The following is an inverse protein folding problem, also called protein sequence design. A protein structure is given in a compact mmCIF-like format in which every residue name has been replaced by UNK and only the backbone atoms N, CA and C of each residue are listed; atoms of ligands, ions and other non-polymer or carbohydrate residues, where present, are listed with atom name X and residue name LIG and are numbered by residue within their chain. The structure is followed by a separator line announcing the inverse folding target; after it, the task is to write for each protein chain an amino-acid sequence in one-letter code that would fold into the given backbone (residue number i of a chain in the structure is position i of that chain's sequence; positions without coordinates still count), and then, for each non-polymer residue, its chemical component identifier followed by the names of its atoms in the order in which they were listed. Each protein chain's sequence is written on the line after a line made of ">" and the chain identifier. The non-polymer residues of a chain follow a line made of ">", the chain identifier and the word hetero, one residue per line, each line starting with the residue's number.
data_IF_305774893085
#
_entry.id   IF_305774893085
#
_cell.length_a   1.000
_cell.length_b   1.000
_cell.length_c   1.000
_cell.angle_alpha   90.00
_cell.angle_beta   90.00
_cell.angle_gamma   90.00
#
_symmetry.space_group_name_H-M   'P 1'
#
loop_
_entity.id
_entity.type
_entity.pdbx_description
1 polymer ?
#
# COMPACT_ATOMS: atom_id res chain seq x y z
N UNK A 1 17.93 -14.73 -13.98
CA UNK A 1 16.45 -14.93 -14.01
C UNK A 1 16.73 -16.36 -14.34
N UNK A 2 15.77 -17.28 -13.90
CA UNK A 2 14.23 -17.25 -13.73
C UNK A 2 14.05 -16.43 -12.35
N UNK A 3 12.53 -16.05 -11.78
CA UNK A 3 12.30 -16.01 -10.73
C UNK A 3 10.70 -15.46 -10.61
N UNK A 4 10.12 -16.56 -9.84
CA UNK A 4 8.73 -16.12 -9.58
C UNK A 4 8.59 -14.71 -9.11
N UNK A 5 8.07 -14.21 -10.02
CA UNK A 5 7.33 -12.67 -9.49
C UNK A 5 6.24 -12.44 -8.51
N UNK A 6 5.74 -11.77 -8.32
CA UNK A 6 4.48 -10.89 -7.24
C UNK A 6 5.07 -10.48 -6.03
N UNK A 7 4.80 -9.68 -5.36
CA UNK A 7 4.89 -9.29 -4.17
C UNK A 7 3.97 -8.66 -2.54
N UNK A 8 3.03 -8.84 -3.69
CA UNK A 8 1.69 -8.66 -3.09
C UNK A 8 0.90 -10.43 -2.94
N UNK A 9 0.93 -10.43 -1.71
CA UNK A 9 -0.13 -11.99 -1.27
C UNK A 9 -0.66 -12.12 0.07
N UNK A 10 -1.02 -12.98 0.36
CA UNK A 10 -2.25 -13.28 1.31
C UNK A 10 -2.16 -15.24 1.06
N UNK A 11 -2.25 -15.59 2.56
CA UNK A 11 -2.56 -17.04 2.19
C UNK A 11 -2.68 -17.44 3.83
N UNK A 12 -2.61 -18.89 3.21
CA UNK A 12 -2.73 -19.95 5.10
C UNK A 12 -1.41 -20.70 5.05
N UNK A 13 -0.60 -20.89 6.29
CA UNK A 13 0.22 -20.91 6.66
C UNK A 13 0.45 -22.82 6.17
N UNK A 14 1.45 -23.22 5.02
CA UNK A 14 0.87 -25.14 5.18
C UNK A 14 2.17 -25.33 5.75
N UNK A 15 3.29 -24.76 6.20
CA UNK A 15 4.26 -25.40 6.50
C UNK A 15 5.28 -24.29 7.53
N UNK A 16 6.20 -25.11 8.25
CA UNK A 16 6.81 -24.14 9.37
C UNK A 16 8.10 -24.45 9.62
N UNK A 17 8.99 -23.62 9.41
CA UNK A 17 10.20 -24.42 9.91
C UNK A 17 10.93 -24.47 10.91
N UNK A 18 11.87 -25.29 11.26
CA UNK A 18 12.74 -25.43 12.58
C UNK A 18 12.58 -24.09 13.23
N UNK A 19 11.72 -24.05 14.53
CA UNK A 19 12.08 -22.74 15.40
C UNK A 19 11.21 -21.96 15.14
N UNK A 20 10.70 -21.91 14.35
CA UNK A 20 9.53 -20.97 14.41
C UNK A 20 8.11 -21.05 15.02
N UNK A 21 8.29 -19.58 15.70
CA UNK A 21 6.78 -19.61 17.46
C UNK A 21 5.86 -18.66 16.96
N UNK A 22 6.71 -17.94 15.82
CA UNK A 22 5.70 -16.16 15.43
C UNK A 22 4.29 -16.88 14.80
N UNK A 23 4.34 -17.73 14.18
CA UNK A 23 3.43 -18.17 13.24
C UNK A 23 3.28 -19.55 13.22
N UNK A 24 2.15 -20.52 13.10
CA UNK A 24 1.52 -22.00 12.93
C UNK A 24 0.91 -22.64 11.44
N UNK A 25 1.01 -23.47 11.71
CA UNK A 25 -0.01 -24.27 10.09
C UNK A 25 -0.95 -23.94 10.54
N UNK A 26 -1.97 -23.19 9.62
CA UNK A 26 -3.69 -22.67 9.62
C UNK A 26 -3.80 -21.65 9.96
N UNK A 27 -2.15 -20.34 10.16
CA UNK A 27 -2.38 -19.19 10.27
C UNK A 27 -2.66 -18.60 8.82
N UNK A 28 -3.31 -17.87 9.02
CA UNK A 28 -3.82 -16.56 8.03
C UNK A 28 -3.10 -15.45 7.98
N UNK A 29 -2.35 -15.80 6.83
CA UNK A 29 -0.91 -14.36 6.59
C UNK A 29 -0.89 -13.47 5.35
N UNK A 30 -0.61 -12.32 5.61
CA UNK A 30 0.23 -11.54 4.70
C UNK A 30 1.70 -11.45 4.92
N UNK A 31 2.62 -11.15 4.12
CA UNK A 31 3.80 -11.14 4.44
C UNK A 31 4.73 -9.77 4.05
N UNK A 32 5.48 -9.20 4.64
CA UNK A 32 6.40 -8.02 4.12
C UNK A 32 7.10 -8.51 2.59
N UNK A 33 7.58 -7.62 1.96
CA UNK A 33 8.63 -8.02 0.74
C UNK A 33 9.87 -8.71 1.09
N UNK A 34 10.37 -8.34 2.19
CA UNK A 34 11.75 -9.10 2.83
C UNK A 34 11.75 -10.58 2.95
N UNK A 35 12.59 -11.04 1.75
CA UNK A 35 12.39 -12.44 2.41
C UNK A 35 14.01 -12.69 3.29
N UNK A 36 15.18 -12.01 3.10
CA UNK A 36 16.05 -11.89 3.93
C UNK A 36 16.65 -10.76 4.05
N UNK A 37 17.35 -10.18 5.10
CA UNK A 37 18.25 -9.14 5.31
C UNK A 37 19.48 -9.38 6.01
N UNK A 38 21.09 -8.92 6.21
CA UNK A 38 21.91 -8.80 6.48
C UNK A 38 21.60 -8.76 8.09
N UNK A 39 20.72 -8.00 8.87
CA UNK A 39 20.87 -8.22 10.24
C UNK A 39 21.71 -7.42 11.13
N UNK A 40 22.88 -6.79 10.08
CA UNK A 40 24.16 -6.17 10.37
C UNK A 40 24.56 -4.68 9.84
N UNK A 41 23.79 -4.05 9.18
CA UNK A 41 24.25 -2.99 8.64
C UNK A 41 23.10 -2.06 9.73
N UNK A 42 23.64 -0.40 9.46
CA UNK A 42 22.89 0.35 9.96
C UNK A 42 21.24 0.57 9.70
N UNK A 43 20.83 0.23 8.99
CA UNK A 43 19.09 0.02 8.67
C UNK A 43 18.70 -1.08 9.68
N UNK A 44 18.98 -2.02 9.00
CA UNK A 44 18.64 -3.58 9.85
C UNK A 44 18.89 -3.24 10.92
N UNK A 45 19.74 -2.54 11.90
CA UNK A 45 19.99 -2.21 13.06
C UNK A 45 18.88 -0.91 13.89
N UNK A 46 18.36 -0.38 12.68
CA UNK A 46 17.09 0.56 12.65
C UNK A 46 15.49 -0.10 12.69
N UNK A 47 15.79 -1.27 12.28
CA UNK A 47 14.42 -1.92 11.92
C UNK A 47 13.61 -1.70 10.61
N UNK A 48 14.74 -0.82 9.44
CA UNK A 48 14.41 -0.28 8.35
C UNK A 48 15.31 -1.34 7.38
N UNK A 49 14.92 -2.95 7.62
CA UNK A 49 15.34 -4.11 6.74
C UNK A 49 14.95 -3.95 5.33
N UNK A 50 14.15 -3.11 5.21
CA UNK A 50 13.32 -2.70 3.40
C UNK A 50 14.26 -1.95 2.80
N UNK A 51 15.42 -1.30 3.38
CA UNK A 51 16.42 -0.28 3.43
C UNK A 51 18.02 -1.18 2.85
N UNK A 52 17.62 -2.02 3.62
CA UNK A 52 19.25 -3.17 3.53
C UNK A 52 19.96 -3.55 2.19
N UNK A 53 20.85 -2.70 2.13
CA UNK A 53 21.72 -3.40 0.61
C UNK A 53 21.78 -4.64 0.52
N UNK A 54 21.35 -6.02 1.49
CA UNK A 54 21.45 -7.04 1.38
C UNK A 54 20.32 -7.60 1.04
N UNK A 55 19.25 -6.73 0.86
CA UNK A 55 18.22 -7.38 1.12
C UNK A 55 17.81 -8.34 0.09
N UNK A 56 17.05 -9.62 0.35
CA UNK A 56 16.90 -10.09 -0.81
C UNK A 56 14.94 -9.96 -0.84
N UNK A 57 14.20 -9.35 -1.72
CA UNK A 57 13.14 -8.99 -1.88
C UNK A 57 11.99 -10.03 -2.48
N UNK A 58 10.83 -10.52 -2.07
CA UNK A 58 10.29 -11.83 -3.08
C UNK A 58 9.90 -10.98 -4.35
N UNK A 59 9.61 -11.43 -5.18
CA UNK A 59 9.02 -11.79 -6.86
C UNK A 59 10.59 -10.31 -7.22
N UNK A 60 11.16 -10.72 -6.87
CA UNK A 60 12.64 -9.80 -7.60
C UNK A 60 14.09 -10.31 -7.42
N UNK A 61 14.64 -10.67 -6.10
CA UNK A 61 15.86 -11.14 -5.85
C UNK A 61 15.36 -12.59 -4.87
N UNK A 62 14.26 -13.26 -5.04
CA UNK A 62 13.65 -14.51 -4.26
C UNK A 62 12.42 -14.43 -5.16
N UNK A 63 12.30 -15.75 -5.08
CA UNK A 63 10.36 -15.88 -5.58
C UNK A 63 9.54 -15.46 -4.90
N UNK A 64 8.57 -14.57 -5.45
CA UNK A 64 7.54 -14.09 -5.12
C UNK A 64 6.25 -15.06 -4.92
N UNK A 65 4.95 -14.28 -4.98
CA UNK A 65 3.77 -14.91 -4.76
C UNK A 65 3.22 -15.18 -5.97
N UNK A 66 3.34 -14.81 -7.05
CA UNK A 66 2.87 -15.76 -7.90
C UNK A 66 3.07 -17.30 -9.04
N UNK A 67 2.66 -18.05 -7.27
CA UNK A 67 2.45 -19.46 -7.55
C UNK A 67 1.56 -19.60 -5.73
N UNK A 68 1.45 -20.79 -6.54
CA UNK A 68 0.67 -21.66 -5.71
C UNK A 68 1.12 -21.81 -4.18
N UNK A 69 2.24 -21.73 -4.20
CA UNK A 69 3.00 -21.75 -2.55
C UNK A 69 4.10 -20.85 -2.82
N UNK A 70 4.33 -20.10 -1.89
CA UNK A 70 5.65 -19.44 -1.67
C UNK A 70 6.39 -19.32 -0.30
N UNK A 71 7.52 -19.17 -0.17
CA UNK A 71 8.77 -18.93 1.26
C UNK A 71 7.93 -17.61 1.81
N UNK A 72 8.11 -17.52 2.79
CA UNK A 72 7.93 -15.92 3.81
C UNK A 72 9.05 -15.98 4.80
N UNK A 73 9.89 -15.15 4.94
CA UNK A 73 10.12 -15.06 6.73
C UNK A 73 9.55 -15.15 7.72
N UNK A 74 9.44 -15.83 8.95
CA UNK A 74 8.54 -15.93 9.71
C UNK A 74 8.02 -14.49 10.65
N UNK A 75 9.25 -13.79 10.89
CA UNK A 75 9.63 -12.54 11.14
C UNK A 75 8.73 -11.04 10.61
N UNK A 76 8.57 -11.57 9.44
CA UNK A 76 7.75 -10.63 8.33
C UNK A 76 6.33 -10.97 8.10
N UNK A 77 6.05 -12.33 8.56
CA UNK A 77 4.22 -12.57 8.33
C UNK A 77 3.68 -12.36 9.19
N UNK A 78 2.23 -11.16 8.90
CA UNK A 78 1.45 -10.67 9.72
C UNK A 78 0.26 -11.25 9.69
N UNK A 79 -0.12 -11.68 10.86
CA UNK A 79 -1.80 -12.69 11.07
C UNK A 79 -3.01 -11.79 10.26
N UNK A 80 -3.88 -12.04 9.79
CA UNK A 80 -4.98 -11.20 9.12
C UNK A 80 -5.77 -11.12 10.06
N UNK A 81 -6.97 -10.81 10.17
CA UNK A 81 -8.27 -10.45 11.03
C UNK A 81 -9.15 -11.96 10.30
N UNK A 82 -9.65 -12.25 11.28
CA UNK A 82 -10.77 -13.65 11.01
C UNK A 82 -11.88 -12.77 9.82
N UNK A 83 -12.00 -11.76 9.74
CA UNK A 83 -13.13 -11.03 9.21
C UNK A 83 -12.50 -10.43 7.97
N UNK A 84 -11.11 -10.50 7.71
CA UNK A 84 -10.44 -10.16 6.63
C UNK A 84 -10.36 -11.18 5.25
N UNK A 85 -10.66 -10.92 3.88
CA UNK A 85 -10.23 -11.91 3.05
C UNK A 85 -8.94 -12.18 2.97
N UNK A 86 -8.66 -12.69 1.83
CA UNK A 86 -7.47 -13.19 1.22
C UNK A 86 -6.76 -11.47 0.16
N UNK A 87 -7.92 -11.06 -0.74
CA UNK A 87 -7.84 -10.26 -1.71
C UNK A 87 -7.43 -9.00 -0.34
N UNK A 88 -8.08 -8.57 0.49
CA UNK A 88 -7.83 -7.67 1.26
C UNK A 88 -6.70 -7.51 2.01
N UNK A 89 -6.50 -9.31 2.48
CA UNK A 89 -4.95 -8.94 3.44
C UNK A 89 -3.90 -8.92 1.60
N UNK A 90 -4.13 -9.20 0.55
CA UNK A 90 -2.78 -9.11 -0.29
C UNK A 90 -2.94 -7.54 -0.57
N UNK A 91 -3.99 -6.54 -0.17
CA UNK A 91 -3.73 -5.38 -0.11
C UNK A 91 -3.05 -4.70 1.04
N UNK A 92 -2.29 -5.40 1.78
CA UNK A 92 -2.12 -4.59 2.88
C UNK A 92 -0.02 -4.32 2.58
N UNK A 93 0.30 -5.10 1.56
CA UNK A 93 1.21 -3.92 1.02
C UNK A 93 1.32 -2.96 0.38
N UNK A 94 0.56 -3.01 -1.27
CA UNK A 94 0.53 -1.59 -1.37
C UNK A 94 -0.14 -0.64 -0.52
N UNK A 95 -1.19 -0.49 0.44
CA UNK A 95 -1.42 -0.18 1.22
C UNK A 95 -0.67 0.45 2.66
N UNK A 96 0.43 -0.70 2.75
CA UNK A 96 1.45 -0.11 3.75
C UNK A 96 2.44 1.04 2.94
N UNK A 97 2.58 0.96 1.30
CA UNK A 97 3.21 2.23 0.94
C UNK A 97 2.38 3.70 1.08
N UNK A 98 1.01 3.69 0.84
CA UNK A 98 0.25 4.22 1.17
C UNK A 98 0.52 5.31 2.86
N UNK A 99 0.31 4.12 3.74
CA UNK A 99 0.23 4.85 5.23
C UNK A 99 1.64 5.24 4.88
N UNK A 100 2.78 4.67 4.78
CA UNK A 100 4.05 5.34 4.97
C UNK A 100 4.13 6.77 4.21
N UNK A 101 3.54 6.81 3.07
CA UNK A 101 3.79 8.34 2.04
C UNK A 101 2.72 9.10 3.32
N UNK A 102 1.57 8.97 3.34
CA UNK A 102 0.75 10.06 4.01
C UNK A 102 0.58 9.89 5.63
N UNK A 103 1.03 8.95 6.66
CA UNK A 103 1.20 9.27 7.58
C UNK A 103 2.48 9.19 8.07
N UNK A 104 3.50 8.94 7.70
CA UNK A 104 5.14 9.38 7.56
C UNK A 104 6.09 10.19 7.38
N UNK A 105 5.52 10.85 5.97
CA UNK A 105 6.28 10.94 5.52
C UNK A 105 4.95 12.89 5.35
N UNK A 106 4.18 12.59 4.94
CA UNK A 106 3.54 13.79 4.99
C UNK A 106 2.74 14.56 6.09
N UNK A 107 2.31 13.41 7.02
CA UNK A 107 1.69 14.10 8.02
C UNK A 107 0.51 14.77 7.90
N UNK A 108 -0.56 14.88 7.31
CA UNK A 108 -1.41 15.60 6.70
C UNK A 108 -2.51 15.97 7.68
N UNK A 109 -3.21 17.32 8.09
CA UNK A 109 -3.90 17.57 9.83
C UNK A 109 -5.66 17.97 9.26
N UNK A 110 -6.02 17.59 9.93
CA UNK A 110 -7.26 17.38 9.64
C UNK A 110 -7.79 19.13 8.88
N UNK A 111 -8.22 18.64 7.80
CA UNK A 111 -9.10 20.53 7.21
C UNK A 111 -8.06 20.75 6.15
N UNK A 112 -6.67 19.80 5.91
CA UNK A 112 -5.87 20.22 5.06
C UNK A 112 -6.19 19.93 3.26
N UNK A 113 -6.07 20.77 2.51
CA UNK A 113 -5.98 20.30 0.74
C UNK A 113 -5.45 19.52 0.01
N UNK A 114 -5.77 18.04 -0.03
CA UNK A 114 -4.41 17.36 -0.50
C UNK A 114 -5.22 16.67 -1.81
N UNK A 115 -4.50 17.33 -2.80
CA UNK A 115 -4.17 16.91 -4.11
C UNK A 115 -3.83 15.26 -4.46
N UNK A 116 -4.51 14.76 -4.75
CA UNK A 116 -4.09 12.53 -5.54
C UNK A 116 -3.92 13.34 -6.86
N UNK A 117 -2.71 12.97 -7.57
CA UNK A 117 -2.93 13.15 -9.28
C UNK A 117 -2.87 11.58 -9.69
N UNK A 118 -4.05 11.11 -10.42
CA UNK A 118 -4.21 9.98 -10.65
C UNK A 118 -4.90 8.86 -9.93
N UNK A 119 -6.21 8.07 -10.14
CA UNK A 119 -7.42 7.68 -9.85
C UNK A 119 -6.94 6.24 -9.94
N UNK A 120 -5.73 6.21 -10.33
CA UNK A 120 -5.14 4.29 -9.82
C UNK A 120 -5.38 3.88 -8.72
N UNK A 121 -4.70 2.48 -8.32
CA UNK A 121 -5.17 1.70 -7.19
C UNK A 121 -4.34 2.36 -5.98
N UNK A 122 -3.56 3.05 -5.95
CA UNK A 122 -2.25 3.61 -4.69
C UNK A 122 -3.21 5.07 -5.04
N UNK A 123 -3.53 6.08 -5.57
CA UNK A 123 -4.60 7.06 -5.73
C UNK A 123 -5.98 6.58 -5.11
N UNK A 124 -6.68 5.63 -5.30
CA UNK A 124 -7.66 5.60 -4.58
C UNK A 124 -7.19 4.97 -2.90
N UNK A 125 -6.22 4.93 -2.54
CA UNK A 125 -5.89 4.01 -1.33
C UNK A 125 -5.45 5.41 -0.91
N UNK A 126 -4.71 6.45 -1.17
CA UNK A 126 -4.28 8.04 -0.71
C UNK A 126 -5.61 8.66 -1.09
N UNK A 127 -5.96 8.67 -1.39
CA UNK A 127 -7.74 9.57 -1.55
C UNK A 127 -8.44 8.78 0.10
N UNK A 128 -8.61 7.86 0.01
CA UNK A 128 -9.83 6.74 0.70
C UNK A 128 -8.58 7.30 2.42
N UNK A 129 -7.56 7.09 2.58
CA UNK A 129 -6.76 7.74 3.80
C UNK A 129 -6.61 9.02 4.19
N UNK A 130 -6.17 9.94 3.28
CA UNK A 130 -6.21 10.93 3.57
C UNK A 130 -8.01 11.94 4.34
N UNK A 131 -8.85 10.86 3.48
CA UNK A 131 -10.15 11.39 4.00
C UNK A 131 -10.51 10.87 5.19
N UNK A 132 -9.66 9.80 5.36
CA UNK A 132 -10.18 9.48 7.06
C UNK A 132 -9.36 10.43 7.95
N UNK A 133 -8.26 10.56 7.50
CA UNK A 133 -7.86 11.40 8.61
C UNK A 133 -8.35 12.88 8.35
N UNK A 134 -9.63 13.32 7.67
CA UNK A 134 -10.35 14.73 7.99
C UNK A 134 -9.81 15.36 6.87
N UNK A 135 -8.98 15.05 5.52
CA UNK A 135 -8.60 16.08 4.98
C UNK A 135 -9.63 16.05 3.73
N UNK A 136 -9.57 17.30 3.18
CA UNK A 136 -10.45 17.79 1.95
C UNK A 136 -9.28 17.34 0.89
N UNK A 137 -10.14 16.01 0.04
CA UNK A 137 -9.20 15.54 -0.71
C UNK A 137 -9.89 15.99 -2.01
N UNK A 138 -8.72 16.49 -3.48
CA UNK A 138 -9.43 16.73 -4.40
C UNK A 138 -8.39 15.01 -5.42
N UNK A 139 -9.37 14.75 -6.03
CA UNK A 139 -8.59 13.39 -6.79
C UNK A 139 -8.68 14.21 -8.10
N UNK A 140 -7.65 13.84 -9.47
CA UNK A 140 -7.60 14.39 -10.52
C UNK A 140 -7.15 13.56 -11.18
N UNK A 141 -7.86 13.02 -12.40
CA UNK A 141 -7.45 11.93 -13.09
C UNK A 141 -8.06 12.79 -14.84
N UNK A 142 -7.77 11.92 -15.90
CA UNK A 142 -7.66 12.37 -17.22
C UNK A 142 -8.72 11.93 -18.09
N UNK A 143 -9.19 12.27 -19.12
CA UNK A 143 -10.17 11.21 -19.92
C UNK A 143 -9.60 9.96 -20.01
N UNK A 144 -10.75 9.00 -20.12
CA UNK A 144 -10.79 7.60 -19.65
C UNK A 144 -10.88 7.55 -18.30
N UNK A 145 -10.32 8.27 -16.95
CA UNK A 145 -10.76 7.52 -15.83
C UNK A 145 -12.29 7.99 -15.06
N UNK A 146 -12.90 8.17 -15.85
CA UNK A 146 -14.11 8.98 -15.83
C UNK A 146 -14.92 7.88 -14.44
N UNK A 147 -14.59 6.42 -14.61
CA UNK A 147 -14.91 5.22 -14.07
C UNK A 147 -14.39 5.17 -12.37
N UNK A 148 -13.53 5.18 -12.20
CA UNK A 148 -12.12 5.81 -11.40
C UNK A 148 -12.61 6.67 -10.76
N UNK A 149 -12.77 8.21 -10.86
CA UNK A 149 -13.38 9.00 -10.69
C UNK A 149 -14.73 8.86 -9.91
N UNK A 150 -15.40 8.08 -10.18
CA UNK A 150 -16.74 8.01 -10.09
C UNK A 150 -16.72 7.20 -8.65
N UNK A 151 -16.00 5.87 -8.54
CA UNK A 151 -15.69 5.37 -7.96
C UNK A 151 -14.66 5.81 -6.47
N UNK A 152 -14.16 6.66 -6.68
CA UNK A 152 -13.55 7.24 -5.60
C UNK A 152 -14.48 8.53 -5.01
N UNK A 153 -15.93 9.37 -5.32
CA UNK A 153 -17.26 9.29 -5.09
C UNK A 153 -18.04 8.77 -4.50
N UNK A 154 -18.35 7.67 -5.02
CA UNK A 154 -19.45 6.67 -4.27
C UNK A 154 -18.68 5.91 -3.10
N UNK A 155 -17.66 5.25 -3.69
CA UNK A 155 -17.06 4.43 -2.23
C UNK A 155 -16.22 5.13 -0.94
N UNK A 156 -15.80 6.47 -1.23
CA UNK A 156 -14.86 6.84 -0.49
C UNK A 156 -15.50 8.30 -0.24
N UNK A 157 -16.61 8.94 -0.76
CA UNK A 157 -17.16 10.18 -0.60
C UNK A 157 -16.25 11.37 -1.10
N UNK A 158 -15.03 11.03 -1.95
CA UNK A 158 -14.14 12.36 -3.03
C UNK A 158 -15.13 13.15 -3.16
N UNK A 159 -15.81 14.29 -2.77
CA UNK A 159 -16.38 15.39 -3.53
C UNK A 159 -15.77 15.84 -4.78
N UNK A 160 -14.74 16.45 -4.44
CA UNK A 160 -13.59 17.36 -5.89
C UNK A 160 -13.24 16.15 -6.48
N UNK A 161 -13.47 15.90 -7.74
CA UNK A 161 -13.10 14.94 -8.65
C UNK A 161 -12.94 15.82 -10.02
N UNK A 162 -11.92 16.02 -10.76
CA UNK A 162 -11.26 16.54 -11.67
C UNK A 162 -10.81 15.96 -12.68
N UNK A 163 -11.01 15.98 -14.06
CA UNK A 163 -10.41 15.65 -14.71
C UNK A 163 -9.91 16.72 -15.15
N UNK A 164 -8.65 16.77 -15.32
CA UNK A 164 -7.35 17.92 -15.94
C UNK A 164 -7.36 18.54 -16.96
N UNK A 165 -7.78 17.44 -17.99
CA UNK A 165 -7.60 18.04 -19.42
C UNK A 165 -8.81 19.11 -19.96
N UNK A 166 -10.19 19.00 -19.15
CA UNK A 166 -11.02 19.61 -19.34
C UNK A 166 -11.02 20.80 -18.46
N UNK A 167 -10.32 20.77 -17.28
CA UNK A 167 -10.41 21.84 -16.45
C UNK A 167 -8.65 22.09 -15.73
N UNK A 168 -8.79 23.44 -15.46
CA UNK A 168 -7.65 24.07 -15.25
C UNK A 168 -7.53 23.85 -13.73
N UNK A 169 -6.91 22.66 -13.46
CA UNK A 169 -6.76 22.26 -11.97
C UNK A 169 -6.38 23.01 -10.99
N UNK A 170 -5.08 24.17 -11.80
CA UNK A 170 -4.60 25.05 -10.64
C UNK A 170 -5.60 26.16 -10.02
N UNK A 171 -6.46 26.87 -11.06
CA UNK A 171 -7.78 27.60 -10.67
C UNK A 171 -8.54 26.97 -10.02
N UNK A 172 -8.76 25.72 -10.48
CA UNK A 172 -9.79 25.41 -9.54
C UNK A 172 -9.06 24.73 -7.81
N UNK A 173 -8.01 24.87 -7.86
CA UNK A 173 -7.29 24.22 -6.37
C UNK A 173 -7.25 25.87 -5.49
N UNK A 174 -7.03 27.00 -6.73
CA UNK A 174 -6.85 28.27 -5.58
C UNK A 174 -7.99 28.42 -5.53
N UNK A 175 -9.40 28.50 -6.20
CA UNK A 175 -10.75 28.67 -6.00
C UNK A 175 -10.79 28.08 -4.42
N UNK A 176 -10.77 26.76 -4.22
CA UNK A 176 -11.04 25.62 -3.14
C UNK A 176 -10.29 26.01 -2.19
N UNK A 177 -9.39 26.66 -2.83
CA UNK A 177 -8.25 26.88 -1.10
C UNK A 177 -8.62 28.27 -0.63
N UNK A 178 -9.26 29.07 -0.93
CA UNK A 178 -9.85 30.25 -0.84
C UNK A 178 -8.52 31.62 -1.35
N UNK A 179 -7.12 30.84 -1.93
CA UNK A 179 -6.28 31.56 -1.56
C UNK A 179 -5.05 31.06 -0.96
N UNK A 180 -5.28 30.17 -0.30
CA UNK A 180 -4.78 29.98 0.61
C UNK A 180 -3.75 28.91 0.70
#
# INVERSE_FOLDING_TARGET
>A
YPVIIGHEGAGVVVEVGEGVTSVKVGDRVTAETTLTACGTCEYCRKGETNMCAHRKGLGSAADGYFANYCIASAQYCHKLADDLSFEEGALAEPFACVVHAVSNLTHPYPGDLVLVVGPGPMGQMVAALAKACGCVVVMSGITGDEERLRFARENYGIQHTVNSQETDLKAYLEELSEGR
#
